data_IF_668949177397
#
_entry.id   IF_668949177397
#
_cell.length_a   1.000
_cell.length_b   1.000
_cell.length_c   1.000
_cell.angle_alpha   90.00
_cell.angle_beta   90.00
_cell.angle_gamma   90.00
#
_symmetry.space_group_name_H-M   'P 1'
#
loop_
_entity.id
_entity.type
_entity.pdbx_description
1 polymer ?
#
# COMPACT_ATOMS: atom_id res chain seq x y z
N UNK A 1 -13.14 7.67 -2.50
CA UNK A 1 -11.42 8.73 -3.22
C UNK A 1 -10.53 7.56 -2.95
N UNK A 2 -10.09 7.95 -4.07
CA UNK A 2 -8.58 6.93 -4.58
C UNK A 2 -7.17 7.54 -4.11
N UNK A 3 -6.74 6.79 -2.98
CA UNK A 3 -5.47 7.24 -2.43
C UNK A 3 -4.30 7.15 -3.36
N UNK A 4 -4.41 5.91 -3.91
CA UNK A 4 -3.20 5.76 -5.12
C UNK A 4 -3.83 5.46 -6.18
N UNK A 5 -3.27 5.41 -7.29
CA UNK A 5 -3.50 5.26 -9.03
C UNK A 5 -2.28 3.90 -9.27
N UNK A 6 -2.19 3.85 -10.29
CA UNK A 6 -1.31 2.54 -10.67
C UNK A 6 -0.25 3.42 -11.04
N UNK A 7 0.09 4.10 -11.25
CA UNK A 7 1.27 5.13 -11.69
C UNK A 7 2.39 4.93 -10.54
N UNK A 8 1.79 5.31 -9.30
CA UNK A 8 1.99 5.17 -7.77
C UNK A 8 2.68 4.17 -7.45
N UNK A 9 2.30 2.69 -7.88
CA UNK A 9 3.31 1.86 -7.54
C UNK A 9 4.66 1.50 -7.87
N UNK A 10 4.66 2.27 -8.96
CA UNK A 10 6.42 2.47 -9.39
C UNK A 10 7.46 3.39 -8.33
N UNK A 11 6.30 3.88 -7.65
CA UNK A 11 7.45 4.85 -6.49
C UNK A 11 7.95 3.29 -5.65
N UNK A 12 7.50 2.33 -5.79
CA UNK A 12 8.24 1.19 -5.04
C UNK A 12 8.09 -0.38 -5.81
N UNK A 13 8.02 -0.13 -6.67
CA UNK A 13 8.34 -1.69 -7.79
C UNK A 13 8.54 -0.93 -9.35
N UNK A 14 9.54 -1.59 -9.73
CA UNK A 14 9.75 -1.20 -10.98
C UNK A 14 8.53 -1.69 -12.18
N UNK A 15 8.55 -0.62 -13.27
CA UNK A 15 7.21 -1.07 -13.87
C UNK A 15 7.32 -1.90 -14.68
N UNK A 16 8.74 -2.88 -15.50
CA UNK A 16 9.29 -4.23 -15.66
C UNK A 16 8.30 -5.07 -15.02
N UNK A 17 8.18 -5.58 -13.21
CA UNK A 17 8.16 -6.30 -12.66
C UNK A 17 6.29 -6.25 -12.57
N UNK A 18 5.79 -4.77 -12.78
CA UNK A 18 4.27 -4.41 -12.62
C UNK A 18 3.54 -5.08 -14.01
N UNK A 19 4.47 -5.10 -15.25
CA UNK A 19 3.79 -5.50 -16.64
C UNK A 19 4.02 -6.42 -16.84
N UNK A 20 5.05 -7.70 -15.94
CA UNK A 20 4.67 -9.12 -16.07
C UNK A 20 3.56 -9.83 -14.94
N UNK A 21 3.64 -8.83 -13.99
CA UNK A 21 2.13 -8.88 -13.22
C UNK A 21 0.87 -8.69 -14.03
N UNK A 22 0.85 -7.90 -14.66
CA UNK A 22 -0.36 -7.83 -15.38
C UNK A 22 -0.48 -8.93 -16.50
N UNK A 23 0.39 -8.93 -17.61
CA UNK A 23 0.75 -10.14 -17.81
C UNK A 23 0.08 -11.70 -17.33
N UNK A 24 0.53 -11.62 -16.36
CA UNK A 24 0.39 -13.01 -15.77
C UNK A 24 -0.86 -13.17 -15.14
N UNK A 25 -1.48 -11.90 -15.04
CA UNK A 25 -3.22 -11.43 -14.50
C UNK A 25 -2.91 -10.21 -14.15
N UNK A 26 -4.24 -10.15 -15.52
CA UNK A 26 -4.95 -9.39 -16.44
C UNK A 26 -5.89 -8.50 -15.56
N UNK A 27 -5.83 -7.48 -15.27
CA UNK A 27 -6.04 -6.42 -13.98
C UNK A 27 -6.13 -6.28 -12.42
N UNK A 28 -4.46 -7.04 -12.29
CA UNK A 28 -4.57 -6.83 -10.73
C UNK A 28 -4.16 -6.02 -10.32
N UNK A 29 -3.32 -4.73 -11.03
CA UNK A 29 -2.93 -3.41 -10.56
C UNK A 29 -4.18 -3.09 -10.19
N UNK A 30 -5.40 -3.06 -11.09
CA UNK A 30 -6.67 -2.29 -10.86
C UNK A 30 -7.20 -3.11 -9.01
N UNK A 31 -7.49 -4.07 -8.95
CA UNK A 31 -8.25 -5.22 -7.76
C UNK A 31 -7.48 -4.89 -6.82
N UNK A 32 -5.96 -4.83 -6.92
CA UNK A 32 -5.02 -4.75 -6.05
C UNK A 32 -5.40 -3.00 -5.22
N UNK A 33 -5.14 -1.89 -5.91
CA UNK A 33 -5.65 -0.69 -5.71
C UNK A 33 -7.13 -0.65 -4.98
N UNK A 34 -8.07 -0.82 -5.95
CA UNK A 34 -9.02 -0.97 -5.24
C UNK A 34 -9.67 -1.38 -3.97
N UNK A 35 -9.17 -2.99 -3.50
CA UNK A 35 -9.22 -3.43 -2.28
C UNK A 35 -8.31 -2.71 -1.57
N UNK A 36 -7.43 -2.09 -1.95
CA UNK A 36 -6.33 -1.04 -1.02
C UNK A 36 -7.34 0.31 -0.36
N UNK A 37 -8.01 0.86 -0.91
CA UNK A 37 -8.70 2.23 -1.24
C UNK A 37 -9.63 1.39 -0.44
N UNK A 38 -10.68 0.20 -0.45
CA UNK A 38 -11.62 0.07 0.22
C UNK A 38 -11.29 -0.23 2.08
N UNK A 39 -9.95 -0.58 2.27
CA UNK A 39 -9.61 -1.17 3.16
C UNK A 39 -9.08 0.06 3.99
N UNK A 40 -8.30 1.14 3.22
CA UNK A 40 -8.78 2.74 3.97
C UNK A 40 -9.78 3.06 4.34
N UNK A 41 -10.64 3.28 3.47
CA UNK A 41 -11.81 3.70 4.07
C UNK A 41 -12.40 3.13 4.76
N UNK A 42 -12.56 1.85 5.41
CA UNK A 42 -12.90 0.91 6.08
C UNK A 42 -11.96 1.19 8.12
N UNK A 43 -10.87 1.66 7.63
CA UNK A 43 -9.83 1.92 8.84
C UNK A 43 -10.40 3.13 8.98
N UNK A 44 -10.33 4.06 7.81
CA UNK A 44 -10.69 5.46 8.50
C UNK A 44 -12.01 5.62 9.04
N UNK A 45 -13.55 4.95 9.01
CA UNK A 45 -14.35 4.98 9.72
C UNK A 45 -14.18 4.21 11.07
N UNK A 46 -13.64 3.22 10.85
CA UNK A 46 -13.62 2.69 12.07
C UNK A 46 -13.03 3.45 13.27
N UNK A 47 -11.74 4.21 12.64
CA UNK A 47 -10.76 5.08 13.29
C UNK A 47 -11.35 6.61 13.86
N UNK A 48 -12.82 6.87 13.51
CA UNK A 48 -13.98 7.82 13.61
C UNK A 48 -13.30 9.07 12.58
N UNK A 49 -12.60 8.62 11.92
CA UNK A 49 -12.05 10.23 10.76
C UNK A 49 -12.88 9.71 9.46
N UNK A 50 -12.84 10.87 8.90
CA UNK A 50 -13.78 11.54 7.92
C UNK A 50 -12.79 11.81 6.42
N UNK A 51 -13.07 10.93 6.08
CA UNK A 51 -11.97 10.76 4.35
C UNK A 51 -12.33 12.43 3.70
N UNK A 52 -11.56 13.06 4.17
CA UNK A 52 -11.41 14.83 3.87
C UNK A 52 -10.26 15.13 3.82
N UNK A 53 -9.62 15.65 2.61
CA UNK A 53 -8.59 16.16 2.52
C UNK A 53 -7.36 15.26 2.09
N UNK A 54 -6.30 15.54 1.67
CA UNK A 54 -5.04 15.15 1.06
C UNK A 54 -4.02 14.61 2.17
N UNK A 55 -4.23 13.41 2.05
CA UNK A 55 -2.78 12.50 3.06
C UNK A 55 -1.81 11.81 2.13
N UNK A 56 -0.82 12.77 2.93
CA UNK A 56 0.62 11.71 2.17
C UNK A 56 0.80 10.49 3.44
N UNK A 57 -0.19 10.34 4.13
CA UNK A 57 0.24 8.71 5.06
C UNK A 57 -0.67 8.03 4.24
N UNK A 58 -1.75 8.22 4.00
CA UNK A 58 -3.41 7.40 3.42
C UNK A 58 -2.28 6.87 1.92
N UNK A 59 -2.00 8.19 1.16
CA UNK A 59 -1.22 8.18 0.13
C UNK A 59 -0.12 7.19 -0.28
N UNK A 60 1.13 6.59 0.61
CA UNK A 60 1.78 5.69 0.77
C UNK A 60 1.28 4.49 1.11
N UNK A 61 0.42 4.44 2.32
CA UNK A 61 -0.01 3.07 2.58
C UNK A 61 -0.64 2.15 1.46
N UNK A 62 -1.28 3.01 0.62
CA UNK A 62 -2.38 2.76 -0.48
C UNK A 62 -1.66 2.26 -1.38
N UNK A 63 0.03 3.05 -1.77
CA UNK A 63 0.96 2.31 -3.26
C UNK A 63 1.64 1.55 -2.70
N UNK A 64 2.09 1.40 -1.16
CA UNK A 64 2.94 0.69 -0.37
C UNK A 64 2.24 -0.99 -0.94
N UNK A 65 1.13 -0.96 0.12
CA UNK A 65 0.19 -2.19 0.04
C UNK A 65 -0.21 -2.76 -1.62
N UNK A 66 -0.96 -1.31 -2.34
CA UNK A 66 -1.28 -2.36 -3.72
C UNK A 66 0.20 -3.21 -4.53
N UNK A 67 1.50 -2.15 -4.36
CA UNK A 67 2.81 -2.96 -4.98
C UNK A 67 2.69 -4.11 -4.27
N UNK A 68 3.09 -3.98 -3.08
CA UNK A 68 3.25 -5.59 -2.78
C UNK A 68 2.46 -6.46 -3.21
N UNK A 69 0.74 -6.54 -3.02
CA UNK A 69 -0.46 -7.53 -3.25
C UNK A 69 -0.14 -7.42 -4.65
N UNK A 70 0.04 -6.50 -5.48
CA UNK A 70 0.36 -7.13 -7.39
C UNK A 70 1.63 -7.73 -7.65
N UNK A 71 3.17 -7.62 -6.66
CA UNK A 71 3.67 -8.61 -6.93
C UNK A 71 3.85 -10.05 -6.33
N UNK A 72 3.05 -9.89 -5.47
CA UNK A 72 2.68 -11.38 -4.50
C UNK A 72 2.00 -11.96 -5.01
N UNK A 73 0.79 -11.67 -5.56
CA UNK A 73 0.13 -12.45 -6.56
C UNK A 73 0.37 -13.06 -7.60
N UNK A 74 1.67 -12.54 -8.24
CA UNK A 74 2.74 -13.65 -9.08
C UNK A 74 3.67 -13.65 -9.39
N UNK A 75 4.12 -13.63 -7.84
CA UNK A 75 5.65 -14.16 -7.16
C UNK A 75 5.65 -15.38 -6.62
N UNK A 76 6.46 -16.63 -6.98
CA UNK A 76 6.52 -17.65 -6.23
C UNK A 76 7.70 -17.30 -4.60
N UNK A 77 8.07 -15.87 -4.54
CA UNK A 77 8.82 -15.09 -3.79
C UNK A 77 8.39 -14.78 -2.08
N UNK A 78 7.15 -15.84 -1.62
CA UNK A 78 6.56 -15.43 -0.54
C UNK A 78 7.00 -16.40 0.49
N UNK A 79 8.05 -16.99 0.20
CA UNK A 79 8.32 -18.69 0.81
C UNK A 79 9.29 -18.78 1.68
N UNK A 80 10.30 -17.80 1.36
CA UNK A 80 11.54 -17.94 2.10
C UNK A 80 11.91 -16.62 2.62
N UNK A 81 12.11 -16.49 4.17
CA UNK A 81 12.82 -14.86 4.24
C UNK A 81 14.10 -15.41 4.82
N UNK A 82 14.95 -16.48 4.83
CA UNK A 82 16.22 -16.90 4.44
C UNK A 82 17.41 -17.02 3.37
N UNK A 83 16.89 -16.34 2.85
CA UNK A 83 17.75 -15.68 1.30
C UNK A 83 18.18 -14.20 1.67
N UNK A 84 19.81 -13.82 1.61
CA UNK A 84 20.43 -12.82 1.77
C UNK A 84 20.17 -11.97 0.76
N UNK A 85 19.77 -12.37 -0.28
CA UNK A 85 19.58 -11.48 -1.61
C UNK A 85 18.08 -11.09 -2.34
N UNK A 86 17.23 -11.13 -1.25
CA UNK A 86 15.71 -11.12 -1.49
C UNK A 86 15.86 -9.62 -1.43
N UNK A 87 15.73 -9.41 -3.24
CA UNK A 87 15.32 -7.74 -3.55
C UNK A 87 14.19 -7.05 -3.45
N UNK A 88 12.78 -7.81 -2.49
CA UNK A 88 12.00 -7.52 -2.02
C UNK A 88 11.78 -7.06 -0.72
N UNK A 89 13.32 -7.46 -0.05
CA UNK A 89 13.65 -6.92 1.45
C UNK A 89 13.04 -5.40 1.80
N UNK A 90 13.29 -4.14 1.02
CA UNK A 90 12.87 -2.49 1.60
C UNK A 90 11.37 -2.82 1.15
N UNK A 91 10.59 -3.43 0.02
CA UNK A 91 9.30 -3.25 -0.23
C UNK A 91 8.24 -4.26 0.67
N UNK A 92 8.87 -5.44 1.35
CA UNK A 92 8.76 -6.29 2.68
C UNK A 92 8.42 -5.22 3.79
N UNK A 93 9.51 -3.95 4.07
CA UNK A 93 9.58 -3.61 5.26
C UNK A 93 8.40 -2.45 4.93
N UNK A 94 8.52 -1.23 3.70
CA UNK A 94 7.23 -0.77 3.64
C UNK A 94 5.85 -1.25 3.49
N UNK A 95 6.14 -2.46 3.33
CA UNK A 95 4.03 -3.06 3.47
C UNK A 95 4.55 -3.50 5.02
N UNK A 96 4.85 -3.98 5.81
CA UNK A 96 4.94 -4.21 7.09
C UNK A 96 4.47 -2.63 8.00
N UNK A 97 4.84 -1.88 7.77
CA UNK A 97 5.15 -0.34 7.74
C UNK A 97 3.84 0.13 7.56
N UNK A 98 3.29 0.03 6.35
CA UNK A 98 2.13 -0.11 5.66
C UNK A 98 0.60 -0.21 6.75
N UNK A 99 1.08 -1.78 6.97
CA UNK A 99 -0.11 -2.43 7.71
C UNK A 99 -0.08 -2.14 9.03
N UNK A 100 1.28 -1.96 9.19
CA UNK A 100 1.08 -1.17 11.16
C UNK A 100 0.64 0.30 11.15
N UNK A 101 0.93 0.83 10.25
CA UNK A 101 0.11 2.63 10.38
C UNK A 101 -1.38 2.48 9.39
N UNK A 102 -1.75 1.32 9.09
CA UNK A 102 -3.18 1.62 8.47
C UNK A 102 -4.14 0.59 9.86
N UNK A 103 -3.49 -0.58 10.99
CA UNK A 103 -3.71 -0.59 12.17
C UNK A 103 -4.54 0.75 12.81
N UNK A 104 -3.01 1.57 13.46
CA UNK A 104 -2.98 2.20 14.40
C UNK A 104 -4.01 3.79 13.93
N UNK A 105 -4.45 4.05 12.61
CA UNK A 105 -5.83 4.70 11.85
C UNK A 105 -6.80 3.99 12.46
N UNK A 106 -7.46 2.86 12.41
CA UNK A 106 -8.19 2.00 12.32
C UNK A 106 -8.40 1.86 13.81
N UNK A 107 -7.46 2.12 14.93
CA UNK A 107 -7.47 2.09 16.37
C UNK A 107 -7.93 3.80 16.27
N UNK A 108 -7.80 4.53 16.15
CA UNK A 108 -7.64 5.75 16.14
C UNK A 108 -6.25 6.29 17.02
N UNK A 109 -5.01 5.79 16.93
CA UNK A 109 -4.09 6.08 17.34
C UNK A 109 -2.70 6.60 16.17
N UNK A 110 -3.36 6.86 15.28
CA UNK A 110 -2.25 7.54 14.03
C UNK A 110 -3.38 8.40 13.48
N UNK A 111 -3.16 9.71 13.77
CA UNK A 111 -4.10 10.75 13.05
C UNK A 111 -3.58 11.09 11.15
N UNK A 112 -4.43 9.82 10.66
CA UNK A 112 -4.29 9.96 8.86
C UNK A 112 -4.01 11.66 8.31
N UNK A 113 -4.61 12.70 9.31
CA UNK A 113 -4.47 13.99 8.33
C UNK A 113 -3.93 15.00 9.60
N UNK A 114 -2.70 14.58 10.17
CA UNK A 114 -1.84 15.28 10.49
C UNK A 114 -1.41 16.87 10.01
N UNK A 115 -2.53 17.70 10.82
CA UNK A 115 -2.01 18.88 10.75
C UNK A 115 -0.64 19.79 10.44
N UNK A 116 0.18 20.44 9.73
CA UNK A 116 1.32 20.95 9.41
C UNK A 116 1.45 21.45 10.47
N UNK A 117 2.52 21.66 11.43
CA UNK A 117 3.12 21.94 12.10
C UNK A 117 3.64 23.32 11.64
N UNK A 118 2.48 24.49 12.42
CA UNK A 118 3.12 25.58 12.62
C UNK A 118 4.33 26.01 12.94
N UNK A 119 5.72 26.05 12.38
CA UNK A 119 6.71 26.19 13.00
C UNK A 119 6.70 28.40 13.63
#
# INVERSE_FOLDING_TARGET
MAWCTQEDLTLYVLQAYLSVAEEKSPGIMNRAVDAVNGEIDEALLAGGYAASGASATLCRIAAALSAWRTVAAVTTLVTSEADTDNEWLPLLHERNRAESDLAAIREGKLDPFPKAQSS
#
